data_IF_787014312654
#
_entry.id   IF_787014312654
#
_cell.length_a   1.000
_cell.length_b   1.000
_cell.length_c   1.000
_cell.angle_alpha   90.00
_cell.angle_beta   90.00
_cell.angle_gamma   90.00
#
_symmetry.space_group_name_H-M   'P 1'
#
loop_
_entity.id
_entity.type
_entity.pdbx_description
1 polymer ?
#
# COMPACT_ATOMS: atom_id res chain seq x y z
N UNK A 1 -7.98 7.08 -24.24
CA UNK A 1 -6.20 6.75 -22.94
C UNK A 1 -7.56 5.31 -22.20
N UNK A 2 -7.08 4.32 -22.60
CA UNK A 2 -7.88 3.38 -21.47
C UNK A 2 -7.53 3.63 -20.11
N UNK A 3 -8.24 4.67 -19.33
CA UNK A 3 -7.73 4.28 -17.69
C UNK A 3 -8.09 3.35 -17.45
N UNK A 4 -7.11 2.01 -17.15
CA UNK A 4 -7.27 1.27 -16.26
C UNK A 4 -7.17 1.46 -14.63
N UNK A 5 -8.37 1.28 -14.44
CA UNK A 5 -8.33 1.99 -12.61
C UNK A 5 -7.98 0.58 -12.11
N UNK A 6 -6.73 1.04 -11.14
CA UNK A 6 -6.37 -0.32 -10.03
C UNK A 6 -7.51 0.08 -9.28
N UNK A 7 -7.60 -1.36 -8.34
CA UNK A 7 -8.68 -1.37 -7.49
C UNK A 7 -8.32 -2.43 -6.68
N UNK A 8 -8.22 -1.56 -5.49
CA UNK A 8 -7.88 -2.33 -4.20
C UNK A 8 -8.30 -3.05 -3.08
N UNK A 9 -8.56 -4.12 -2.57
CA UNK A 9 -9.79 -5.01 -1.77
C UNK A 9 -9.56 -4.29 -0.63
N UNK A 10 -10.42 -4.11 0.28
CA UNK A 10 -10.58 -3.22 1.21
C UNK A 10 -9.83 -4.20 2.52
N UNK A 11 -10.13 -5.36 2.07
CA UNK A 11 -9.80 -6.91 3.28
C UNK A 11 -9.56 -7.99 2.12
N UNK A 12 -8.32 -8.41 2.68
CA UNK A 12 -7.61 -10.04 2.38
C UNK A 12 -7.72 -10.60 2.93
N UNK A 13 -7.59 -12.12 2.35
CA UNK A 13 -7.46 -13.48 3.51
C UNK A 13 -5.93 -13.89 2.57
N UNK A 14 -4.95 -13.67 3.86
CA UNK A 14 -3.79 -14.05 3.26
C UNK A 14 -2.97 -15.20 4.58
N UNK A 15 -2.99 -16.74 4.22
CA UNK A 15 -2.45 -17.32 5.24
C UNK A 15 -3.25 -17.88 5.94
N UNK A 16 -4.60 -17.64 6.04
CA UNK A 16 -5.89 -17.38 7.25
C UNK A 16 -6.22 -16.17 8.07
N UNK A 17 -4.75 -15.63 7.94
CA UNK A 17 -5.09 -14.39 8.63
C UNK A 17 -5.97 -13.28 7.88
N UNK A 18 -6.97 -12.20 8.60
CA UNK A 18 -7.57 -11.06 7.80
C UNK A 18 -6.47 -10.10 7.61
N UNK A 19 -6.34 -9.28 6.74
CA UNK A 19 -5.20 -8.13 6.22
C UNK A 19 -6.67 -6.88 5.64
N UNK A 20 -6.42 -5.43 6.19
CA UNK A 20 -7.30 -4.47 5.95
C UNK A 20 -6.68 -3.23 5.49
N UNK A 21 -6.92 -2.71 4.69
CA UNK A 21 -6.27 -1.86 3.67
C UNK A 21 -6.36 -0.47 4.39
N UNK A 22 -5.06 0.23 5.26
CA UNK A 22 -4.93 1.44 5.99
C UNK A 22 -4.35 2.56 4.82
N UNK A 23 -4.74 3.77 4.67
CA UNK A 23 -4.63 5.04 3.87
C UNK A 23 -3.36 5.65 4.80
N UNK A 24 -2.64 5.59 4.34
CA UNK A 24 -1.62 6.64 5.00
C UNK A 24 -1.28 7.93 3.82
N UNK A 25 -0.96 8.94 4.96
CA UNK A 25 -0.75 10.38 4.13
C UNK A 25 0.36 11.13 4.86
N UNK A 26 1.39 11.85 3.56
CA UNK A 26 2.41 11.89 4.29
C UNK A 26 2.65 13.27 2.66
N UNK A 27 3.23 14.32 3.54
CA UNK A 27 3.72 15.80 2.81
C UNK A 27 5.43 15.54 2.14
N UNK A 28 5.55 16.14 1.13
CA UNK A 28 6.81 16.73 0.72
C UNK A 28 6.56 18.11 0.12
N UNK A 29 8.08 18.47 0.06
CA UNK A 29 8.17 20.06 -0.74
C UNK A 29 7.02 20.01 -1.84
N UNK A 30 6.75 19.15 -2.74
CA UNK A 30 5.80 19.21 -3.72
C UNK A 30 4.47 19.31 -3.62
N UNK A 31 3.79 18.80 -1.90
CA UNK A 31 2.67 18.09 -1.83
C UNK A 31 2.20 17.34 -0.88
N UNK A 32 0.93 16.91 -0.92
CA UNK A 32 0.35 16.01 0.00
C UNK A 32 0.27 14.64 -1.17
N UNK A 33 0.83 13.50 -0.30
CA UNK A 33 0.91 12.03 -1.39
C UNK A 33 0.56 11.28 -0.45
N UNK A 34 -0.20 10.17 -1.33
CA UNK A 34 -0.47 8.91 -0.21
C UNK A 34 -0.25 7.65 -0.56
N UNK A 35 -0.21 6.13 0.17
CA UNK A 35 0.20 5.67 -0.14
C UNK A 35 -0.79 4.60 0.86
N UNK A 36 -1.61 3.08 0.40
CA UNK A 36 -2.35 2.20 1.13
C UNK A 36 -1.17 0.59 1.92
N UNK A 37 -1.25 0.80 3.16
CA UNK A 37 -0.62 -0.60 3.49
C UNK A 37 -1.37 -1.54 3.90
N UNK A 38 -1.30 -3.10 3.36
CA UNK A 38 -2.25 -3.76 4.27
C UNK A 38 -1.53 -4.02 5.36
N UNK A 39 -2.43 -4.38 6.28
CA UNK A 39 -1.86 -4.59 8.01
C UNK A 39 -3.45 -5.81 8.57
N UNK A 40 -2.85 -6.28 9.42
CA UNK A 40 -3.50 -7.04 10.33
C UNK A 40 -4.31 -6.11 11.45
N UNK A 41 -4.06 -4.60 11.77
CA UNK A 41 -3.96 -3.78 13.44
C UNK A 41 -3.94 -2.39 12.50
N UNK A 42 -4.04 -1.48 13.16
CA UNK A 42 -3.50 -0.24 12.91
C UNK A 42 -2.33 -0.19 13.80
N UNK A 43 -2.30 -0.96 14.66
CA UNK A 43 -0.81 -0.88 15.33
C UNK A 43 0.47 -1.55 14.20
N UNK A 44 0.04 -2.80 14.03
CA UNK A 44 0.67 -3.61 13.02
C UNK A 44 1.09 -2.28 11.39
N UNK A 45 -0.07 -1.52 11.02
CA UNK A 45 0.10 -0.80 9.84
C UNK A 45 0.88 0.01 10.46
N UNK A 46 1.22 0.94 11.47
CA UNK A 46 2.12 1.98 11.99
C UNK A 46 3.64 1.08 12.12
N UNK A 47 3.87 0.04 12.89
CA UNK A 47 5.13 -0.71 12.37
C UNK A 47 5.58 -0.39 11.06
N UNK A 48 4.71 -1.05 9.78
CA UNK A 48 5.05 -1.55 8.83
C UNK A 48 5.50 0.38 8.20
N UNK A 49 4.39 1.34 8.31
CA UNK A 49 5.10 2.21 7.76
C UNK A 49 6.54 3.00 8.64
N UNK A 50 6.38 2.90 9.75
CA UNK A 50 8.21 3.27 10.51
C UNK A 50 9.60 1.99 9.69
N UNK A 51 8.98 0.99 9.28
CA UNK A 51 9.90 -0.17 8.43
C UNK A 51 9.82 0.68 7.11
N UNK A 52 8.89 0.81 6.31
CA UNK A 52 8.91 1.67 5.33
C UNK A 52 9.88 3.18 4.86
N UNK A 53 9.64 4.00 6.20
CA UNK A 53 10.61 4.91 6.15
C UNK A 53 12.06 4.57 6.08
N UNK A 54 12.93 3.56 7.11
CA UNK A 54 13.70 3.01 7.02
C UNK A 54 14.33 2.62 5.82
N UNK A 55 13.60 1.84 4.99
CA UNK A 55 13.93 1.24 4.12
C UNK A 55 13.38 1.11 2.61
N UNK A 56 12.55 2.15 2.36
CA UNK A 56 11.55 2.09 1.02
C UNK A 56 12.88 2.72 -0.03
N UNK A 57 13.15 2.06 -1.13
CA UNK A 57 13.69 2.28 -2.22
C UNK A 57 12.99 2.15 -3.47
N UNK A 58 13.38 2.75 -4.65
CA UNK A 58 12.62 3.08 -5.73
C UNK A 58 13.01 1.94 -6.47
N UNK A 59 12.42 1.44 -7.13
CA UNK A 59 12.33 -0.16 -7.89
C UNK A 59 13.02 0.41 -9.09
N UNK A 60 13.67 -0.29 -9.48
CA UNK A 60 13.96 0.32 -11.23
C UNK A 60 13.12 -0.78 -11.89
N UNK A 61 12.46 -0.31 -12.98
CA UNK A 61 11.66 -0.61 -14.37
C UNK A 61 9.78 0.09 -13.58
N UNK A 62 9.40 -0.18 -14.76
CA UNK A 62 7.90 0.51 -14.91
C UNK A 62 6.82 -0.16 -13.92
N UNK A 63 5.57 0.10 -13.73
CA UNK A 63 4.24 -0.72 -13.13
C UNK A 63 4.08 -1.60 -14.43
N UNK A 64 4.11 -2.65 -14.24
CA UNK A 64 3.73 -3.67 -15.17
C UNK A 64 2.69 -3.88 -14.99
N UNK A 65 2.38 -4.10 -13.61
CA UNK A 65 0.78 -4.91 -13.39
C UNK A 65 0.22 -4.58 -11.82
N UNK A 66 -0.64 -4.79 -11.12
CA UNK A 66 -1.39 -4.72 -9.83
C UNK A 66 -2.13 -6.46 -10.06
N UNK A 67 -2.37 -7.86 -9.41
CA UNK A 67 -2.83 -8.84 -8.99
C UNK A 67 -3.52 -8.42 -8.22
N UNK A 68 -5.16 -8.85 -8.97
CA UNK A 68 -6.13 -9.27 -8.02
C UNK A 68 -5.55 -10.47 -6.80
N UNK A 69 -6.37 -10.13 -5.72
CA UNK A 69 -5.92 -11.47 -4.82
C UNK A 69 -7.78 -11.44 -4.47
N UNK A 70 -8.63 -12.05 -5.53
CA UNK A 70 -9.69 -12.30 -4.70
C UNK A 70 -10.15 -13.56 -4.37
#
# INVERSE_FOLDING_TARGET
MNTQAISLARVAMVNGLQWQLYPVDFKTEEGTFSVYLYAISREHAAAILQELKETAVLREGDLVGIARND
#
